data_IF_358136730366
#
_entry.id   IF_358136730366
#
_cell.length_a   1.000
_cell.length_b   1.000
_cell.length_c   1.000
_cell.angle_alpha   90.00
_cell.angle_beta   90.00
_cell.angle_gamma   90.00
#
_symmetry.space_group_name_H-M   'P 1'
#
loop_
_entity.id
_entity.type
_entity.pdbx_description
1 polymer ?
#
# COMPACT_ATOMS: atom_id res chain seq x y z
N UNK A 1 17.70 20.79 -6.33
CA UNK A 1 16.78 19.51 -6.09
C UNK A 1 16.16 19.10 -5.69
N UNK A 2 15.05 18.62 -6.20
CA UNK A 2 13.15 18.32 -5.91
C UNK A 2 13.26 17.39 -4.17
N UNK A 3 13.45 17.60 -3.26
CA UNK A 3 12.91 17.53 -1.97
C UNK A 3 11.83 17.10 -1.34
N UNK A 4 11.72 15.63 -1.16
CA UNK A 4 10.84 14.77 -0.82
C UNK A 4 11.01 14.78 0.81
N UNK A 5 10.13 14.72 1.23
CA UNK A 5 9.57 14.41 3.02
C UNK A 5 8.68 13.36 2.62
N UNK A 6 9.40 12.32 3.48
CA UNK A 6 9.45 11.06 3.56
C UNK A 6 8.44 10.05 5.04
N UNK A 7 7.01 10.52 5.06
CA UNK A 7 6.23 10.53 6.24
C UNK A 7 6.51 8.55 6.61
N UNK A 8 6.94 7.98 7.20
CA UNK A 8 6.78 6.45 7.67
C UNK A 8 8.25 6.11 7.12
N UNK A 9 9.48 6.03 7.77
CA UNK A 9 10.42 4.81 7.31
C UNK A 9 10.63 3.39 7.33
N UNK A 10 9.38 2.68 7.21
CA UNK A 10 9.39 1.50 7.35
C UNK A 10 9.21 0.67 5.72
N UNK A 11 8.69 -0.75 6.09
CA UNK A 11 9.02 -1.58 4.60
C UNK A 11 8.98 -0.76 3.31
N UNK A 12 7.16 -0.04 2.77
CA UNK A 12 7.35 0.22 1.87
C UNK A 12 8.32 1.35 2.02
N UNK A 13 8.46 2.62 2.85
CA UNK A 13 8.99 3.64 2.90
C UNK A 13 10.05 4.17 2.38
N UNK A 14 11.03 2.82 2.77
CA UNK A 14 12.58 2.32 2.41
C UNK A 14 12.33 2.28 1.14
N UNK A 15 11.90 1.51 0.39
CA UNK A 15 11.70 1.23 -1.17
C UNK A 15 11.57 2.28 -1.85
N UNK A 16 10.24 3.46 -1.42
CA UNK A 16 10.09 4.63 -1.81
C UNK A 16 11.44 5.50 -2.10
N UNK A 17 11.65 5.98 -0.89
CA UNK A 17 13.21 6.56 -0.53
C UNK A 17 14.52 6.32 -1.10
N UNK A 18 14.47 4.77 -1.52
CA UNK A 18 15.45 4.17 -2.79
C UNK A 18 15.15 4.98 -3.84
N UNK A 19 13.81 4.63 -4.49
CA UNK A 19 13.64 5.18 -5.88
C UNK A 19 13.42 6.46 -5.95
N UNK A 20 13.27 7.00 -4.94
CA UNK A 20 13.20 8.99 -5.23
C UNK A 20 14.83 9.18 -5.26
N UNK A 21 15.79 8.49 -4.53
CA UNK A 21 17.27 8.85 -4.46
C UNK A 21 17.76 8.60 -5.75
N UNK A 22 17.56 7.45 -6.63
CA UNK A 22 17.71 7.13 -7.54
C UNK A 22 17.81 7.89 -9.00
N UNK A 23 16.60 8.17 -8.76
CA UNK A 23 15.97 9.72 -9.71
C UNK A 23 16.48 10.98 -9.15
N UNK A 24 17.52 11.10 -8.19
CA UNK A 24 17.86 12.33 -7.81
C UNK A 24 17.76 13.66 -6.82
N UNK A 25 16.39 12.78 -6.18
CA UNK A 25 15.34 13.60 -5.22
C UNK A 25 16.44 13.68 -4.20
N UNK A 26 15.98 14.34 -3.03
CA UNK A 26 16.69 15.17 -2.01
C UNK A 26 15.56 14.19 -0.98
N UNK A 27 15.84 13.16 -0.16
CA UNK A 27 14.73 12.31 0.41
C UNK A 27 15.54 12.64 1.83
N UNK A 28 13.90 12.76 2.91
CA UNK A 28 14.43 13.23 4.33
C UNK A 28 13.03 12.69 4.34
N UNK A 29 13.20 10.82 5.17
CA UNK A 29 12.56 10.61 5.75
C UNK A 29 12.48 10.64 7.36
N UNK A 30 11.08 10.20 7.60
CA UNK A 30 10.44 10.71 8.96
C UNK A 30 9.90 9.79 9.28
N UNK A 31 9.80 9.16 10.53
CA UNK A 31 9.85 7.89 11.88
C UNK A 31 9.14 8.39 13.24
N UNK A 32 8.58 7.94 13.49
CA UNK A 32 7.88 8.07 14.89
C UNK A 32 8.99 8.47 15.92
N UNK A 33 9.41 7.26 16.08
CA UNK A 33 11.10 7.55 16.40
C UNK A 33 11.94 8.06 16.52
N UNK A 34 12.18 8.34 14.47
CA UNK A 34 13.69 8.17 14.56
C UNK A 34 14.74 7.46 14.00
N UNK A 35 15.69 8.30 14.06
CA UNK A 35 16.64 6.44 13.44
C UNK A 35 16.81 5.74 12.28
N UNK A 36 17.75 5.06 11.86
CA UNK A 36 18.59 4.46 10.63
C UNK A 36 18.07 5.82 9.03
N UNK A 37 18.69 6.97 9.74
CA UNK A 37 18.57 8.37 8.67
C UNK A 37 17.36 8.79 8.69
N UNK A 38 16.34 8.55 9.58
CA UNK A 38 15.20 9.49 9.54
C UNK A 38 15.04 10.18 10.96
N UNK A 39 14.28 11.91 10.48
CA UNK A 39 14.06 12.55 11.66
C UNK A 39 13.12 11.80 12.70
N UNK A 40 12.95 12.26 14.39
CA UNK A 40 11.57 11.49 14.77
C UNK A 40 11.00 12.63 14.65
N UNK A 41 9.35 12.36 14.17
CA UNK A 41 7.99 12.91 14.66
C UNK A 41 7.17 11.90 14.23
N UNK A 42 5.97 12.27 15.61
CA UNK A 42 4.88 11.67 15.40
C UNK A 42 3.81 12.55 14.33
N UNK A 43 3.54 11.55 13.20
CA UNK A 43 2.58 12.83 11.96
C UNK A 43 0.59 13.01 12.82
N UNK A 44 0.75 12.11 13.62
CA UNK A 44 -0.47 12.58 13.85
C UNK A 44 -0.71 13.86 15.26
N UNK A 45 1.05 14.01 15.49
CA UNK A 45 0.82 14.91 16.81
C UNK A 45 0.98 16.27 15.36
N UNK A 46 0.10 17.24 15.84
CA UNK A 46 0.24 18.78 14.81
C UNK A 46 1.58 19.64 15.06
N UNK A 47 2.13 19.83 16.74
CA UNK A 47 3.46 20.31 17.12
C UNK A 47 4.62 19.52 16.60
N UNK A 48 4.71 18.30 16.56
CA UNK A 48 5.81 16.97 16.18
C UNK A 48 5.79 17.83 14.37
N UNK A 49 4.63 17.68 13.81
CA UNK A 49 4.80 18.11 12.29
C UNK A 49 5.29 19.07 11.82
N UNK A 50 4.88 20.47 12.78
CA UNK A 50 5.22 22.05 12.73
C UNK A 50 6.62 21.65 12.99
N UNK A 51 7.54 20.79 13.58
CA UNK A 51 8.79 20.96 14.10
C UNK A 51 9.51 20.01 12.61
N UNK A 52 9.25 20.12 11.75
CA UNK A 52 9.50 19.60 9.94
C UNK A 52 9.42 20.78 9.29
N UNK A 53 9.12 21.95 9.51
CA UNK A 53 9.30 23.25 8.03
C UNK A 53 10.59 23.53 7.96
N UNK A 54 11.33 22.88 8.73
CA UNK A 54 12.62 23.22 8.36
C UNK A 54 13.19 22.73 6.77
N UNK A 55 12.39 21.31 6.53
CA UNK A 55 12.71 20.57 5.08
C UNK A 55 12.44 21.41 4.30
N UNK A 56 11.27 22.12 4.25
CA UNK A 56 10.85 22.96 2.63
C UNK A 56 10.41 21.84 1.94
N UNK A 57 10.06 21.05 1.95
CA UNK A 57 9.44 20.00 1.05
C UNK A 57 8.99 20.43 -0.14
N UNK A 58 9.41 20.06 -1.45
CA UNK A 58 8.73 20.28 -2.63
C UNK A 58 7.55 19.21 -3.53
N UNK A 59 7.65 18.07 -2.14
CA UNK A 59 6.68 16.55 -2.45
C UNK A 59 6.94 16.28 -0.99
N UNK A 60 5.43 15.39 -0.19
CA UNK A 60 5.28 14.47 0.33
C UNK A 60 4.74 13.67 0.01
N UNK A 61 5.39 12.36 0.39
CA UNK A 61 4.72 10.85 0.33
C UNK A 61 4.25 10.28 1.91
N UNK A 62 3.18 9.99 2.32
CA UNK A 62 2.91 9.32 4.03
C UNK A 62 2.61 8.04 3.28
N UNK A 63 3.36 7.50 3.89
CA UNK A 63 3.47 5.74 3.75
C UNK A 63 3.72 5.18 5.32
N UNK A 64 3.51 6.15 6.21
CA UNK A 64 3.70 5.83 7.72
C UNK A 64 2.31 4.51 8.07
N UNK A 65 2.52 3.84 8.75
CA UNK A 65 1.73 2.67 8.97
C UNK A 65 1.16 2.48 10.35
N UNK A 66 0.29 2.22 10.70
CA UNK A 66 -0.30 2.22 12.58
C UNK A 66 0.14 0.74 13.12
N UNK A 67 1.20 0.46 12.75
CA UNK A 67 1.71 -0.15 13.58
C UNK A 67 0.84 -1.76 14.12
N UNK A 68 -0.29 -1.87 13.49
CA UNK A 68 -1.00 -3.03 14.07
C UNK A 68 -2.06 -2.58 14.78
N UNK A 69 -1.92 -0.90 14.93
CA UNK A 69 -3.21 -0.83 16.27
C UNK A 69 -4.63 -0.80 15.57
N UNK A 70 -5.57 -0.63 16.75
CA UNK A 70 -7.06 -0.47 15.78
C UNK A 70 -7.39 0.89 15.48
N UNK A 71 -9.04 1.53 15.88
CA UNK A 71 -9.34 2.61 15.11
C UNK A 71 -8.52 3.84 15.39
N UNK A 72 -8.10 3.71 17.04
CA UNK A 72 -7.53 5.08 17.13
C UNK A 72 -5.84 5.23 16.88
N UNK A 73 -5.07 4.31 16.33
CA UNK A 73 -4.10 4.35 15.86
C UNK A 73 -4.46 4.53 14.12
N UNK A 74 -5.77 4.54 13.67
CA UNK A 74 -5.71 4.59 11.99
C UNK A 74 -6.01 6.14 11.92
N UNK A 75 -6.91 6.58 13.31
CA UNK A 75 -7.34 7.88 13.54
C UNK A 75 -6.22 9.15 13.57
N UNK A 76 -5.30 8.74 14.08
CA UNK A 76 -3.99 9.91 14.46
C UNK A 76 -2.87 9.41 13.40
N UNK A 77 -2.39 7.88 13.04
CA UNK A 77 -1.63 7.96 12.05
C UNK A 77 -2.29 8.74 10.58
N UNK A 78 -3.28 8.29 10.00
CA UNK A 78 -3.33 8.65 9.04
C UNK A 78 -4.45 9.34 8.41
N UNK A 79 -5.69 9.81 9.57
CA UNK A 79 -6.51 11.38 9.35
C UNK A 79 -5.69 12.39 9.62
N UNK A 80 -5.36 12.42 11.15
CA UNK A 80 -4.71 13.28 11.82
C UNK A 80 -3.41 13.92 11.19
N UNK A 81 -3.10 12.62 10.60
CA UNK A 81 -1.60 12.55 10.10
C UNK A 81 -1.56 13.37 9.21
N UNK A 82 -2.45 12.95 7.83
CA UNK A 82 -2.69 13.41 6.88
C UNK A 82 -3.30 15.37 6.48
N UNK A 83 -4.35 15.37 7.57
CA UNK A 83 -4.60 17.06 7.97
C UNK A 83 -3.67 18.03 8.77
N UNK A 84 -2.46 17.15 9.42
CA UNK A 84 -1.50 17.99 10.14
C UNK A 84 -0.20 18.39 8.98
N UNK A 85 -0.34 17.57 7.96
CA UNK A 85 0.64 17.41 6.77
C UNK A 85 -0.08 18.92 5.49
N UNK A 86 -1.27 18.72 5.41
CA UNK A 86 -1.88 19.51 4.59
C UNK A 86 -1.71 20.98 5.31
N UNK A 87 -1.91 20.92 6.35
CA UNK A 87 -2.10 22.39 7.22
C UNK A 87 -0.57 22.72 7.67
N UNK A 88 0.26 22.27 8.04
CA UNK A 88 1.58 22.43 7.98
C UNK A 88 2.81 22.50 6.51
N UNK A 89 2.25 22.08 5.23
CA UNK A 89 2.70 22.70 4.19
C UNK A 89 1.94 22.36 3.18
N UNK A 90 0.96 24.22 3.57
CA UNK A 90 0.29 24.24 2.32
C UNK A 90 0.85 24.18 0.97
N UNK A 91 -0.06 23.67 0.13
CA UNK A 91 0.19 23.90 -1.35
C UNK A 91 0.88 22.58 -1.70
N UNK A 92 1.97 22.16 -1.30
CA UNK A 92 2.79 21.18 -1.18
C UNK A 92 2.01 20.03 -1.25
N UNK A 93 2.08 19.15 -2.93
CA UNK A 93 1.55 18.01 -2.93
C UNK A 93 1.89 16.58 -2.49
N UNK A 94 0.53 16.55 -1.88
CA UNK A 94 0.67 14.93 -1.06
C UNK A 94 0.51 13.57 -1.22
N UNK A 95 1.00 12.84 -0.97
CA UNK A 95 0.38 11.34 -1.53
C UNK A 95 0.36 10.68 -0.43
N UNK A 96 -0.98 9.78 -0.45
CA UNK A 96 -0.76 9.37 0.73
C UNK A 96 -1.29 7.40 0.26
N UNK A 97 -0.60 6.82 0.70
CA UNK A 97 -0.73 5.35 0.24
C UNK A 97 -2.13 4.73 1.42
N UNK A 98 -2.77 4.82 0.69
CA UNK A 98 -4.20 4.04 1.49
C UNK A 98 -3.98 3.10 0.89
N UNK A 99 -5.46 2.08 1.11
CA UNK A 99 -5.43 0.68 0.85
C UNK A 99 -7.02 0.03 0.23
N UNK A 100 -6.40 -0.93 -0.95
CA UNK A 100 -7.84 -1.46 -1.85
C UNK A 100 -8.62 -2.21 -0.80
N UNK A 101 -8.54 -2.10 0.28
CA UNK A 101 -9.50 -2.85 1.27
C UNK A 101 -10.51 -2.18 1.80
N UNK A 102 -10.41 -0.72 0.91
CA UNK A 102 -11.82 0.00 1.09
C UNK A 102 -12.57 -0.53 0.09
N UNK A 103 -12.51 -1.26 -0.77
CA UNK A 103 -13.39 -1.64 -1.24
C UNK A 103 -13.98 -2.65 -0.90
N UNK A 104 -15.49 -3.11 -0.24
CA UNK A 104 -16.24 -4.39 -0.11
C UNK A 104 -16.43 -5.46 -0.75
N UNK A 105 -16.30 -5.42 -2.14
CA UNK A 105 -17.01 -6.16 -2.72
C UNK A 105 -17.03 -8.03 -2.78
N UNK A 106 -17.58 -8.73 -2.23
CA UNK A 106 -17.36 -10.13 -2.20
C UNK A 106 -18.04 -11.12 -3.34
N UNK A 107 -18.85 -10.67 -4.34
CA UNK A 107 -19.17 -11.43 -5.95
C UNK A 107 -17.58 -11.60 -6.85
N UNK A 108 -17.25 -11.15 -6.58
CA UNK A 108 -16.06 -11.38 -7.78
C UNK A 108 -15.54 -10.17 -8.58
N UNK A 109 -16.99 -9.53 -8.67
CA UNK A 109 -16.42 -8.18 -9.90
C UNK A 109 -15.02 -7.42 -9.71
N UNK A 110 -14.81 -6.93 -11.02
CA UNK A 110 -13.69 -5.90 -10.90
C UNK A 110 -14.43 -5.06 -10.37
N UNK A 111 -13.25 -3.84 -9.46
CA UNK A 111 -13.58 -2.44 -8.73
C UNK A 111 -12.16 -2.00 -9.48
N UNK A 112 -12.48 -0.62 -9.85
CA UNK A 112 -11.56 0.13 -10.25
C UNK A 112 -12.18 1.80 -9.39
N UNK A 113 -11.61 3.10 -9.42
CA UNK A 113 -11.29 3.77 -8.81
C UNK A 113 -12.70 4.99 -8.40
N UNK A 114 -13.64 4.31 -9.40
CA UNK A 114 -14.87 4.94 -9.62
C UNK A 114 -16.22 4.46 -9.02
N UNK A 115 -15.68 3.17 -8.49
CA UNK A 115 -16.53 1.74 -8.02
C UNK A 115 -16.61 2.37 -6.38
N UNK A 116 -17.94 1.33 -5.90
CA UNK A 116 -18.10 1.61 -4.13
C UNK A 116 -17.16 1.29 -3.00
N UNK A 117 -16.73 2.50 -2.65
CA UNK A 117 -15.96 1.93 -1.53
C UNK A 117 -16.07 2.33 -0.31
N UNK A 118 -17.21 1.26 0.54
CA UNK A 118 -18.05 1.16 1.52
C UNK A 118 -17.54 0.58 2.41
N UNK A 119 -16.18 0.42 2.96
CA UNK A 119 -16.31 -0.81 4.13
C UNK A 119 -17.07 -0.90 5.21
N UNK A 120 -16.87 -2.17 5.74
CA UNK A 120 -17.91 -2.54 6.78
C UNK A 120 -17.12 -2.25 7.92
N UNK A 121 -15.63 -1.65 7.70
CA UNK A 121 -15.03 -1.71 9.69
C UNK A 121 -14.68 -0.64 9.41
N UNK A 122 -14.48 0.38 10.90
CA UNK A 122 -14.08 0.99 10.96
C UNK A 122 -13.09 1.37 10.24
N UNK A 123 -11.47 0.61 10.41
CA UNK A 123 -10.23 1.44 10.18
C UNK A 123 -10.25 1.49 8.53
N UNK A 124 -11.69 0.85 7.84
CA UNK A 124 -11.65 1.14 6.61
C UNK A 124 -12.20 2.06 6.10
N UNK A 125 -13.36 2.99 7.48
CA UNK A 125 -13.66 3.97 7.25
C UNK A 125 -12.62 4.99 7.32
N UNK A 126 -11.87 5.44 8.29
CA UNK A 126 -11.20 6.05 8.95
C UNK A 126 -9.64 5.93 7.58
N UNK A 127 -9.76 5.11 6.87
CA UNK A 127 -8.70 5.11 5.56
C UNK A 127 -9.53 6.27 4.71
N UNK A 128 -11.23 5.98 4.14
CA UNK A 128 -11.33 6.79 3.27
C UNK A 128 -11.61 8.28 3.77
N UNK A 129 -11.67 8.77 5.47
CA UNK A 129 -11.57 9.87 5.92
C UNK A 129 -10.35 10.40 5.56
N UNK A 130 -9.25 9.95 5.70
CA UNK A 130 -7.39 10.24 5.28
C UNK A 130 -7.80 10.84 4.26
N UNK A 131 -8.58 9.61 3.05
CA UNK A 131 -8.44 9.68 1.87
C UNK A 131 -9.07 11.38 1.15
N UNK A 132 -10.04 11.81 1.69
CA UNK A 132 -10.50 12.59 1.99
C UNK A 132 -9.99 13.84 2.04
N UNK A 133 -9.22 14.05 2.73
CA UNK A 133 -8.47 15.22 3.56
C UNK A 133 -7.46 15.28 2.71
N UNK A 134 -6.58 14.35 2.05
CA UNK A 134 -5.92 14.29 0.81
C UNK A 134 -6.51 14.58 -0.43
N UNK A 135 -7.43 14.29 -0.72
CA UNK A 135 -8.46 15.10 -1.47
C UNK A 135 -8.65 16.26 -1.85
N UNK A 136 -8.96 16.60 -0.99
CA UNK A 136 -9.63 18.37 -0.09
C UNK A 136 -8.61 18.94 -0.98
N UNK A 137 -7.21 18.38 0.07
CA UNK A 137 -5.79 19.15 -0.63
C UNK A 137 -5.56 19.66 -1.53
N UNK A 138 -5.93 18.60 -2.81
CA UNK A 138 -5.47 18.56 -3.76
C UNK A 138 -4.34 17.61 -4.32
N UNK A 139 -4.21 16.64 -2.90
CA UNK A 139 -3.67 15.62 -3.29
C UNK A 139 -3.76 14.35 -4.07
N UNK A 140 -2.96 13.26 -3.63
CA UNK A 140 -3.03 11.52 -4.85
C UNK A 140 -3.06 10.65 -3.88
N UNK A 141 -4.09 10.04 -3.80
CA UNK A 141 -4.57 8.90 -3.05
C UNK A 141 -4.04 7.26 -4.12
N UNK A 142 -2.67 7.03 -3.48
CA UNK A 142 -2.39 5.66 -4.05
C UNK A 142 -3.02 4.71 -3.01
N UNK A 143 -4.25 4.04 -3.81
CA UNK A 143 -4.83 2.29 -2.90
C UNK A 143 -4.09 1.05 -3.37
N UNK A 144 -3.19 1.01 -2.32
CA UNK A 144 -2.31 -0.39 -2.86
C UNK A 144 -2.93 -1.75 -2.31
N UNK A 145 -2.69 -2.83 -3.00
CA UNK A 145 -2.76 -3.83 -3.43
C UNK A 145 -2.07 -4.49 -2.18
N UNK A 146 -2.43 -6.41 -1.49
CA UNK A 146 -1.72 -6.39 -0.52
C UNK A 146 -0.38 -6.44 -0.62
N UNK A 147 0.81 -5.46 -0.04
CA UNK A 147 1.96 -5.83 0.00
C UNK A 147 3.18 -6.68 0.01
N UNK A 148 3.67 -7.47 -0.96
CA UNK A 148 5.01 -8.31 -0.97
C UNK A 148 5.46 -7.74 -1.13
N UNK A 149 7.31 -8.96 -1.03
CA UNK A 149 8.41 -8.34 -1.47
C UNK A 149 9.41 -9.16 -0.64
N UNK A 150 10.66 -8.76 -0.80
CA UNK A 150 11.78 -9.06 -0.03
C UNK A 150 11.60 -9.57 1.60
N UNK A 151 11.47 -10.32 2.14
CA UNK A 151 11.83 -10.22 3.77
C UNK A 151 10.29 -10.09 3.85
N UNK A 152 8.96 -10.27 3.29
CA UNK A 152 7.90 -10.07 3.34
C UNK A 152 6.65 -10.20 2.50
N UNK A 153 6.32 -11.88 2.68
CA UNK A 153 5.08 -12.20 1.86
C UNK A 153 4.30 -12.99 2.88
N UNK A 154 2.97 -12.90 3.29
CA UNK A 154 2.00 -13.35 4.02
C UNK A 154 1.44 -14.77 3.27
N UNK A 155 1.53 -14.63 1.71
CA UNK A 155 0.86 -15.75 1.21
C UNK A 155 1.61 -16.93 1.35
N UNK A 156 3.46 -17.12 0.71
CA UNK A 156 4.27 -17.25 0.36
C UNK A 156 4.55 -17.75 1.87
N UNK A 157 4.41 -17.34 2.88
CA UNK A 157 5.35 -17.41 4.61
C UNK A 157 4.46 -18.87 4.84
N UNK A 158 2.65 -18.66 4.84
CA UNK A 158 1.90 -19.44 5.21
C UNK A 158 2.01 -20.30 4.28
N UNK A 159 2.21 -20.47 3.35
CA UNK A 159 2.95 -22.26 2.12
C UNK A 159 3.70 -22.96 2.45
N UNK A 160 5.03 -21.97 2.64
CA UNK A 160 6.31 -22.77 3.30
C UNK A 160 6.33 -22.94 4.35
N UNK A 161 5.43 -22.90 5.60
CA UNK A 161 5.67 -23.48 6.71
C UNK A 161 4.14 -24.23 6.78
N UNK A 162 3.43 -24.54 5.89
CA UNK A 162 2.31 -25.76 5.84
C UNK A 162 1.09 -25.12 6.41
N UNK A 163 0.85 -23.65 7.28
CA UNK A 163 0.26 -22.54 7.71
C UNK A 163 -0.79 -22.10 6.42
N UNK A 164 -0.91 -22.80 4.88
CA UNK A 164 -1.62 -22.40 4.13
C UNK A 164 -3.35 -23.06 4.09
N UNK A 165 -4.23 -22.66 3.91
CA UNK A 165 -5.46 -23.14 3.44
C UNK A 165 -6.22 -22.29 2.89
N UNK A 166 -6.51 -23.58 1.47
CA UNK A 166 -7.66 -22.72 0.65
C UNK A 166 -9.10 -22.45 1.50
N UNK A 167 -9.51 -21.40 1.40
CA UNK A 167 -10.70 -20.60 1.56
C UNK A 167 -11.66 -21.45 0.88
N UNK A 168 -12.60 -21.97 1.29
CA UNK A 168 -14.06 -22.57 0.37
C UNK A 168 -13.17 -23.44 -0.65
N UNK A 169 -14.28 -22.99 -1.73
CA UNK A 169 -13.59 -23.17 -2.84
C UNK A 169 -12.50 -22.39 -3.47
N UNK A 170 -11.94 -21.80 -2.88
CA UNK A 170 -10.85 -20.99 -3.37
C UNK A 170 -10.69 -19.92 -4.61
N UNK A 171 -11.97 -19.74 -5.00
CA UNK A 171 -12.21 -18.99 -6.03
C UNK A 171 -11.82 -17.13 -6.04
N UNK A 172 -11.95 -17.10 -4.13
CA UNK A 172 -11.49 -15.66 -3.57
C UNK A 172 -10.40 -15.02 -4.33
N UNK A 173 -10.41 -14.01 -5.27
CA UNK A 173 -9.51 -13.10 -5.63
C UNK A 173 -8.51 -12.49 -4.56
N UNK A 174 -7.04 -12.96 -5.10
CA UNK A 174 -5.96 -12.37 -4.20
C UNK A 174 -5.64 -10.78 -5.21
N UNK A 175 -5.48 -9.79 -4.57
CA UNK A 175 -4.97 -8.61 -4.91
C UNK A 175 -3.82 -8.37 -4.85
N UNK A 176 -2.71 -8.17 -5.36
CA UNK A 176 -0.92 -8.16 -4.89
C UNK A 176 -0.45 -7.08 -5.60
N UNK A 177 0.49 -6.43 -4.81
CA UNK A 177 1.90 -5.80 -5.47
C UNK A 177 2.88 -5.89 -4.85
N UNK A 178 4.01 -5.97 -5.67
CA UNK A 178 5.13 -6.04 -5.50
C UNK A 178 5.67 -4.75 -4.59
N UNK A 179 6.58 -4.36 -3.78
CA UNK A 179 7.51 -3.76 -2.86
C UNK A 179 7.87 -2.70 -3.97
N UNK A 180 8.80 -3.14 -4.99
CA UNK A 180 9.60 -2.05 -5.42
C UNK A 180 8.70 -1.57 -6.79
N UNK A 181 7.49 -2.16 -6.70
CA UNK A 181 6.62 -2.40 -8.18
C UNK A 181 5.76 -0.71 -7.49
N UNK A 182 5.18 -1.18 -6.28
CA UNK A 182 4.67 -0.07 -5.40
C UNK A 182 5.77 1.07 -5.15
N UNK A 183 6.80 0.91 -4.68
CA UNK A 183 7.43 2.14 -4.47
C UNK A 183 7.96 3.19 -6.13
N UNK A 184 7.88 2.05 -7.48
CA UNK A 184 8.02 3.01 -8.33
C UNK A 184 6.81 3.36 -8.87
N UNK A 185 5.82 2.67 -8.50
CA UNK A 185 4.01 3.82 -8.83
C UNK A 185 3.71 5.31 -8.09
N UNK A 186 4.36 5.19 -6.76
CA UNK A 186 4.80 6.35 -6.19
C UNK A 186 5.34 7.42 -6.55
N UNK A 187 6.88 7.14 -7.09
CA UNK A 187 7.79 7.73 -7.94
C UNK A 187 6.91 8.39 -9.50
N UNK A 188 6.57 7.50 -10.34
CA UNK A 188 5.58 7.67 -11.18
C UNK A 188 4.72 9.06 -10.93
N UNK A 189 3.53 8.57 -10.25
CA UNK A 189 2.58 9.43 -9.80
C UNK A 189 2.94 10.70 -9.32
N UNK A 190 4.31 10.51 -8.19
CA UNK A 190 4.97 12.05 -7.95
C UNK A 190 5.39 12.90 -8.89
N UNK A 191 6.13 12.50 -9.72
CA UNK A 191 7.10 12.89 -10.81
C UNK A 191 6.39 13.60 -11.54
N UNK A 192 4.90 13.15 -11.92
CA UNK A 192 4.38 13.45 -13.61
C UNK A 192 3.66 15.08 -13.38
N UNK A 193 4.06 15.24 -12.47
CA UNK A 193 2.83 17.29 -12.37
C UNK A 193 1.51 16.78 -12.28
N UNK A 194 0.85 15.84 -12.85
CA UNK A 194 -0.70 16.08 -13.59
C UNK A 194 -1.46 14.97 -12.66
N UNK A 195 -1.11 14.53 -11.83
CA UNK A 195 -2.21 13.63 -11.13
C UNK A 195 -3.18 14.26 -10.13
N UNK A 196 -3.12 15.54 -9.74
CA UNK A 196 -3.73 16.37 -8.54
C UNK A 196 -5.44 15.97 -8.58
N UNK A 197 -5.22 15.77 -6.80
CA UNK A 197 -7.01 15.70 -6.78
C UNK A 197 -7.45 14.14 -7.30
N UNK A 198 -6.82 13.17 -7.77
CA UNK A 198 -6.60 12.17 -7.95
C UNK A 198 -6.65 10.85 -7.25
N UNK A 199 -7.35 9.54 -7.38
CA UNK A 199 -7.20 8.37 -6.61
C UNK A 199 -5.91 7.83 -7.90
N UNK A 200 -5.79 6.25 -7.42
CA UNK A 200 -5.30 5.11 -8.67
C UNK A 200 -5.00 3.86 -7.55
N UNK A 201 -5.76 2.95 -8.21
CA UNK A 201 -5.22 1.57 -7.88
C UNK A 201 -3.73 1.19 -7.85
N UNK A 202 -2.78 0.49 -7.53
CA UNK A 202 -1.86 0.17 -7.67
C UNK A 202 -2.14 -1.26 -7.05
N UNK A 203 -2.24 -2.35 -8.07
CA UNK A 203 -2.15 -3.73 -7.87
C UNK A 203 -1.08 -4.35 -9.36
N UNK A 204 -0.51 -5.29 -8.72
CA UNK A 204 -0.42 -6.12 -10.31
C UNK A 204 -1.42 -5.97 -11.51
N UNK A 205 -0.68 -6.94 -12.13
CA UNK A 205 -1.55 -7.15 -13.34
C UNK A 205 -2.54 -8.31 -13.88
N UNK A 206 -2.02 -9.37 -12.75
CA UNK A 206 -2.65 -10.37 -12.56
C UNK A 206 -3.71 -10.81 -11.63
N UNK A 207 -4.71 -10.25 -11.83
CA UNK A 207 -5.70 -10.92 -10.40
C UNK A 207 -5.65 -12.68 -10.59
N UNK A 208 -5.52 -13.01 -9.62
CA UNK A 208 -5.38 -14.57 -9.08
C UNK A 208 -6.32 -14.97 -7.93
N UNK A 209 -6.74 -16.34 -8.57
CA UNK A 209 -7.84 -16.99 -7.11
C UNK A 209 -6.68 -17.86 -6.63
N UNK A 210 -7.36 -17.49 -5.31
CA UNK A 210 -6.67 -18.32 -4.34
C UNK A 210 -5.97 -19.55 -4.34
N UNK A 211 -6.87 -20.71 -4.52
CA UNK A 211 -6.57 -22.03 -5.76
C UNK A 211 -5.75 -22.11 -5.60
N UNK A 212 -5.98 -21.35 -7.70
CA UNK A 212 -4.78 -20.83 -8.80
C UNK A 212 -3.22 -20.61 -8.09
N UNK A 213 -3.20 -19.72 -7.00
CA UNK A 213 -1.92 -19.15 -6.75
C UNK A 213 -1.83 -19.97 -5.66
N UNK A 214 -2.20 -21.00 -5.11
CA UNK A 214 -1.16 -22.07 -4.73
C UNK A 214 -1.22 -23.41 -5.21
N UNK A 215 -1.73 -23.34 -6.04
CA UNK A 215 -1.22 -24.30 -7.41
C UNK A 215 -0.29 -24.17 -7.87
N UNK A 216 0.28 -23.20 -7.97
CA UNK A 216 1.58 -22.59 -8.93
C UNK A 216 2.57 -22.73 -7.33
N UNK A 217 2.62 -22.61 -6.73
CA UNK A 217 3.58 -22.38 -5.65
C UNK A 217 3.57 -23.86 -5.23
N UNK A 218 2.80 -24.73 -5.18
CA UNK A 218 2.71 -26.30 -5.31
C UNK A 218 3.43 -26.67 -6.52
N UNK A 219 3.29 -26.36 -7.74
CA UNK A 219 4.73 -26.35 -8.85
C UNK A 219 6.06 -26.12 -8.90
N UNK A 220 6.03 -24.96 -7.99
CA UNK A 220 7.79 -23.94 -8.15
C UNK A 220 8.40 -24.86 -6.81
N UNK A 221 7.61 -24.96 -5.71
CA UNK A 221 8.55 -25.77 -4.67
C UNK A 221 8.40 -27.08 -4.85
N UNK A 222 7.57 -28.02 -5.72
CA UNK A 222 7.22 -29.44 -5.58
C UNK A 222 6.68 -29.67 -4.32
N UNK A 223 5.95 -28.76 -3.80
CA UNK A 223 4.77 -29.29 -2.89
C UNK A 223 3.51 -29.68 -2.39
N UNK A 224 3.02 -30.46 -1.73
CA UNK A 224 1.41 -30.59 -1.91
C UNK A 224 0.66 -29.73 -1.74
N UNK A 225 -0.32 -29.29 -2.42
CA UNK A 225 -1.54 -28.68 -2.48
C UNK A 225 -2.29 -27.80 -1.06
N UNK A 226 -2.12 -27.38 -0.48
CA UNK A 226 -3.23 -26.55 1.04
C UNK A 226 -4.20 -27.28 0.77
N UNK A 227 -4.55 -27.95 2.35
CA UNK A 227 -6.27 -28.35 2.55
C UNK A 227 -6.86 -27.15 2.24
N UNK A 228 -8.11 -27.46 1.51
CA UNK A 228 -9.53 -26.99 1.80
C UNK A 228 -10.04 -26.67 3.47
N UNK A 229 -10.52 -25.57 3.53
CA UNK A 229 -11.32 -25.31 5.08
C UNK A 229 -12.46 -24.07 5.44
N UNK A 230 -12.43 -23.78 6.09
CA UNK A 230 -13.60 -22.63 6.24
C UNK A 230 -13.07 -21.37 6.27
N UNK A 231 -13.56 -20.09 5.23
CA UNK A 231 -13.44 -18.85 6.00
C UNK A 231 -12.69 -18.33 7.30
N UNK A 232 -11.33 -18.34 7.43
CA UNK A 232 -11.14 -17.24 8.87
C UNK A 232 -11.89 -15.91 9.10
N UNK A 233 -12.46 -16.63 10.22
CA UNK A 233 -13.51 -15.64 11.18
C UNK A 233 -13.14 -14.23 12.00
N UNK A 234 -11.80 -14.09 11.85
CA UNK A 234 -10.96 -13.28 13.15
C UNK A 234 -9.89 -12.51 11.93
N UNK A 235 -10.18 -12.47 10.51
CA UNK A 235 -9.51 -11.87 9.68
C UNK A 235 -9.16 -10.38 9.96
N UNK A 236 -7.97 -9.62 9.92
CA UNK A 236 -8.08 -8.94 10.41
C UNK A 236 -8.77 -7.62 9.50
N UNK A 237 -9.01 -7.77 8.19
CA UNK A 237 -9.05 -7.46 7.08
C UNK A 237 -10.48 -8.05 7.02
N UNK A 238 -11.13 -6.97 6.16
CA UNK A 238 -12.62 -7.65 5.92
C UNK A 238 -12.49 -8.59 4.62
N UNK A 239 -12.94 -9.66 4.66
CA UNK A 239 -13.21 -11.01 3.57
C UNK A 239 -13.67 -10.29 2.50
N UNK A 240 -13.24 -10.54 1.49
CA UNK A 240 -13.15 -9.42 0.14
C UNK A 240 -13.02 -10.60 -1.23
N UNK A 241 -13.92 -10.72 -2.10
CA UNK A 241 -13.43 -11.63 -3.40
C UNK A 241 -13.95 -10.24 -4.80
N UNK A 242 -12.91 -9.40 -5.10
CA UNK A 242 -13.02 -8.88 -6.09
C UNK A 242 -11.84 -8.76 -6.97
N UNK A 243 -11.44 -8.00 -8.08
CA UNK A 243 -10.22 -7.85 -9.17
C UNK A 243 -9.74 -6.86 -8.84
N UNK A 244 -8.99 -5.97 -8.21
CA UNK A 244 -8.68 -4.57 -7.84
C UNK A 244 -8.24 -3.94 -9.68
N UNK A 245 -8.80 -3.39 -10.26
CA UNK A 245 -8.36 -3.37 -11.84
C UNK A 245 -7.57 -1.59 -11.40
N UNK A 246 -6.19 -2.05 -11.95
CA UNK A 246 -4.57 -0.66 -11.93
C UNK A 246 -5.44 -0.28 -13.69
N UNK A 247 -6.21 -0.16 -14.14
CA UNK A 247 -5.94 0.32 -15.47
C UNK A 247 -5.54 2.03 -15.87
N UNK A 248 -6.50 2.51 -14.75
CA UNK A 248 -6.55 3.88 -14.93
C UNK A 248 -4.72 4.27 -14.23
N UNK A 249 -3.90 3.69 -13.52
CA UNK A 249 -2.71 3.66 -13.24
C UNK A 249 -1.49 2.96 -14.90
N UNK A 250 -2.27 1.95 -15.40
CA UNK A 250 -1.51 1.71 -16.62
C UNK A 250 -1.51 3.16 -17.87
N UNK A 251 -3.25 3.81 -17.83
CA UNK A 251 -3.18 4.46 -18.90
C UNK A 251 -2.25 6.01 -18.92
N UNK A 252 -1.28 5.72 -17.78
CA UNK A 252 -0.92 6.93 -17.13
C UNK A 252 0.90 6.36 -17.60
N UNK A 253 1.00 5.12 -18.31
CA UNK A 253 2.23 4.76 -18.88
C UNK A 253 3.26 3.76 -17.78
N UNK A 254 2.51 3.95 -16.61
CA UNK A 254 3.21 3.15 -15.54
C UNK A 254 3.06 1.39 -15.71
N UNK A 255 3.62 0.47 -15.70
CA UNK A 255 3.70 -0.61 -15.55
C UNK A 255 4.75 -1.37 -14.37
N UNK A 256 4.09 -2.38 -14.39
CA UNK A 256 4.79 -3.42 -13.13
C UNK A 256 5.75 -3.96 -13.64
N UNK A 257 7.00 -4.35 -12.74
CA UNK A 257 8.15 -5.34 -13.59
C UNK A 257 7.72 -6.77 -13.04
N UNK A 258 6.79 -6.77 -11.84
CA UNK A 258 6.76 -7.97 -11.66
C UNK A 258 5.00 -8.02 -11.87
N UNK A 259 4.56 -8.57 -12.87
CA UNK A 259 2.86 -8.95 -13.43
C UNK A 259 2.08 -9.12 -12.74
N UNK A 260 2.90 -10.71 -12.15
CA UNK A 260 1.91 -11.46 -10.91
C UNK A 260 2.71 -11.93 -9.50
N UNK A 261 2.47 -12.09 -8.81
CA UNK A 261 2.88 -12.48 -7.62
C UNK A 261 3.64 -13.60 -7.82
N UNK A 262 3.08 -14.45 -8.92
CA UNK A 262 3.97 -16.65 -8.86
C UNK A 262 5.35 -15.48 -9.53
N UNK A 263 5.35 -14.39 -10.89
CA UNK A 263 6.64 -14.41 -11.17
C UNK A 263 7.57 -13.66 -10.23
N UNK A 264 7.57 -13.09 -9.49
CA UNK A 264 8.25 -12.88 -8.54
C UNK A 264 8.87 -13.79 -7.59
N UNK A 265 7.77 -14.86 -7.22
CA UNK A 265 8.49 -16.07 -6.22
C UNK A 265 9.46 -16.46 -5.99
N UNK A 266 10.38 -17.26 -7.67
CA UNK A 266 11.66 -17.23 -7.34
C UNK A 266 12.90 -16.18 -6.79
N UNK A 267 12.01 -14.64 -6.85
CA UNK A 267 13.52 -13.87 -6.10
C UNK A 267 13.15 -13.48 -5.11
N UNK A 268 12.26 -14.20 -4.27
CA UNK A 268 11.46 -13.94 -3.05
C UNK A 268 11.40 -15.08 -2.00
N UNK A 269 11.61 -16.39 -2.47
CA UNK A 269 11.73 -17.57 -1.42
C UNK A 269 13.11 -17.27 -0.48
N UNK A 270 14.13 -17.06 -0.78
CA UNK A 270 15.46 -16.91 -0.37
C UNK A 270 15.49 -15.80 0.64
N UNK A 271 14.53 -14.89 0.76
CA UNK A 271 14.37 -13.74 1.14
C UNK A 271 13.35 -13.83 2.71
N UNK A 272 12.78 -15.09 2.77
CA UNK A 272 11.44 -15.17 3.96
C UNK A 272 12.11 -15.82 4.62
#
# INVERSE_FOLDING_TARGET
MTRLLLIGNGYLGQAVGRVFREHGWEVLPVSLSGGDGSRAADVGDLSSVRALVDAAPDFIVHCAASGRGGPEAYQRVYVDGCRNLADVFPGVPLLFTSSSSVYAQTDGSVVDEGSPAVPDRETGRLLLAAEKVVLDAGGIVARLSGIYGPGRSVILKKFLSGEAVIEEDGRRFLNQIHRDDAARAVFHLASSGKHRGEIFNVSDSTPTAQAECYRRLAEIFGKPLPPSGPRDPDRKRGWTHKKVSYAKLRETGWQPEFPSFSDAVPSLAPTL
#
